data_IF_964691131276
#
_entry.id   IF_964691131276
#
_cell.length_a   1.000
_cell.length_b   1.000
_cell.length_c   1.000
_cell.angle_alpha   90.00
_cell.angle_beta   90.00
_cell.angle_gamma   90.00
#
_symmetry.space_group_name_H-M   'P 1'
#
loop_
_entity.id
_entity.type
_entity.pdbx_description
1 polymer ?
#
# COMPACT_ATOMS: atom_id res chain seq x y z
N UNK A 1 -30.55 22.33 -9.77
CA UNK A 1 -29.93 20.80 -10.36
C UNK A 1 -30.53 20.20 -8.91
N UNK A 2 -30.37 18.77 -9.74
CA UNK A 2 -30.96 17.75 -8.97
C UNK A 2 -30.13 17.45 -8.17
N UNK A 3 -30.95 16.48 -6.90
CA UNK A 3 -30.07 16.26 -5.36
C UNK A 3 -29.24 15.33 -6.13
N UNK A 4 -29.56 14.32 -7.17
CA UNK A 4 -28.94 13.11 -7.48
C UNK A 4 -27.43 13.70 -8.11
N UNK A 5 -27.72 14.75 -9.22
CA UNK A 5 -26.52 15.03 -9.51
C UNK A 5 -25.81 15.82 -8.77
N UNK A 6 -25.95 16.48 -8.17
CA UNK A 6 -24.55 17.11 -7.14
C UNK A 6 -24.31 16.14 -6.66
N UNK A 7 -24.93 14.73 -6.07
CA UNK A 7 -24.30 13.54 -5.30
C UNK A 7 -23.11 12.56 -6.26
N UNK A 8 -23.77 12.71 -7.53
CA UNK A 8 -23.46 12.13 -8.38
C UNK A 8 -22.09 13.14 -8.75
N UNK A 9 -21.64 14.04 -8.86
CA UNK A 9 -20.60 14.63 -8.98
C UNK A 9 -19.80 14.56 -7.29
N UNK A 10 -20.36 14.38 -6.10
CA UNK A 10 -19.56 14.33 -5.00
C UNK A 10 -18.59 12.87 -5.23
N UNK A 11 -19.64 11.94 -5.51
CA UNK A 11 -18.79 10.45 -5.25
C UNK A 11 -18.09 10.22 -6.84
N UNK A 12 -18.07 10.87 -7.78
CA UNK A 12 -16.70 10.88 -8.60
C UNK A 12 -15.86 11.37 -8.23
N UNK A 13 -16.54 12.65 -7.89
CA UNK A 13 -14.91 13.53 -7.10
C UNK A 13 -14.35 12.37 -6.31
N UNK A 14 -14.62 12.19 -5.01
CA UNK A 14 -14.00 11.56 -4.05
C UNK A 14 -13.71 9.76 -4.22
N UNK A 15 -14.01 9.43 -5.58
CA UNK A 15 -13.63 8.28 -6.27
C UNK A 15 -12.04 9.02 -7.00
N UNK A 16 -12.08 9.82 -7.33
CA UNK A 16 -11.24 10.14 -7.84
C UNK A 16 -9.79 10.63 -7.65
N UNK A 17 -10.33 11.63 -6.46
CA UNK A 17 -9.39 11.51 -5.35
C UNK A 17 -8.58 10.66 -4.93
N UNK A 18 -9.74 9.09 -4.53
CA UNK A 18 -8.86 8.13 -3.69
C UNK A 18 -8.18 7.31 -4.87
N UNK A 19 -8.44 7.64 -6.44
CA UNK A 19 -7.65 6.63 -7.49
C UNK A 19 -5.92 7.40 -7.36
N UNK A 20 -6.24 8.76 -7.63
CA UNK A 20 -5.13 10.02 -7.54
C UNK A 20 -4.27 9.55 -6.29
N UNK A 21 -4.82 8.98 -5.30
CA UNK A 21 -3.64 8.76 -4.02
C UNK A 21 -3.15 7.14 -4.08
N UNK A 22 -3.97 6.62 -4.69
CA UNK A 22 -3.55 5.24 -5.35
C UNK A 22 -2.15 5.23 -5.96
N UNK A 23 -2.19 5.69 -7.10
CA UNK A 23 -1.47 6.14 -7.75
C UNK A 23 -0.11 6.36 -7.60
N UNK A 24 -0.07 7.93 -6.23
CA UNK A 24 0.99 8.17 -5.43
C UNK A 24 1.25 7.34 -5.01
N UNK A 25 0.85 6.49 -3.95
CA UNK A 25 1.26 5.12 -3.18
C UNK A 25 1.74 3.93 -4.29
N UNK A 26 1.53 3.75 -5.36
CA UNK A 26 2.16 2.55 -6.46
C UNK A 26 3.36 3.65 -6.55
N UNK A 27 3.69 4.80 -6.87
CA UNK A 27 4.92 5.43 -7.72
C UNK A 27 5.71 5.24 -6.08
N UNK A 28 5.49 5.75 -4.77
CA UNK A 28 6.16 5.60 -3.62
C UNK A 28 6.84 4.24 -3.41
N UNK A 29 5.88 3.17 -3.87
CA UNK A 29 6.25 1.56 -3.57
C UNK A 29 7.30 1.50 -4.73
N UNK A 30 6.97 2.09 -5.59
CA UNK A 30 8.42 1.45 -6.89
C UNK A 30 9.84 2.29 -6.58
N UNK A 31 9.76 3.75 -5.74
CA UNK A 31 10.58 4.54 -5.23
C UNK A 31 11.32 3.89 -4.18
N UNK A 32 10.32 3.57 -3.28
CA UNK A 32 11.11 1.93 -2.04
C UNK A 32 12.12 1.05 -2.65
N UNK A 33 11.34 0.55 -3.51
CA UNK A 33 11.71 -0.41 -3.89
C UNK A 33 13.39 -0.29 -4.95
N UNK A 34 13.34 0.61 -5.47
CA UNK A 34 14.72 1.36 -5.65
C UNK A 34 15.11 1.75 -4.48
N UNK A 35 15.08 1.93 -3.81
CA UNK A 35 16.18 2.12 -2.25
C UNK A 35 16.88 1.16 -1.54
N UNK A 36 15.53 0.19 -1.47
CA UNK A 36 15.61 -1.24 -1.27
C UNK A 36 17.11 -1.89 -1.85
N UNK A 37 17.11 -2.07 -3.23
CA UNK A 37 17.67 -2.27 -3.81
C UNK A 37 19.23 -1.65 -4.15
N UNK A 38 19.20 -0.68 -3.79
CA UNK A 38 20.42 0.15 -4.06
C UNK A 38 21.13 0.39 -2.59
N UNK A 39 20.31 -0.04 -1.29
CA UNK A 39 20.77 0.11 -0.07
C UNK A 39 20.66 1.68 0.40
N UNK A 40 19.85 2.42 -0.42
CA UNK A 40 19.68 4.15 0.29
C UNK A 40 18.77 4.17 1.48
N UNK A 41 19.33 3.94 2.51
CA UNK A 41 18.38 3.86 4.14
C UNK A 41 18.17 5.38 4.05
N UNK A 42 18.68 6.59 3.61
CA UNK A 42 18.30 7.52 4.29
C UNK A 42 17.06 8.24 3.01
N UNK A 43 16.92 7.82 1.66
CA UNK A 43 15.63 8.26 1.11
C UNK A 43 14.45 7.46 1.86
N UNK A 44 14.99 6.18 1.99
CA UNK A 44 14.09 5.05 2.36
C UNK A 44 12.64 5.86 3.80
N UNK A 45 14.03 6.37 4.28
CA UNK A 45 12.54 6.99 5.53
C UNK A 45 11.88 7.78 5.22
N UNK A 46 11.83 8.71 4.32
CA UNK A 46 11.47 9.92 4.09
C UNK A 46 10.00 9.13 3.14
N UNK A 47 10.76 8.66 2.01
CA UNK A 47 9.23 7.28 1.57
C UNK A 47 8.66 6.86 2.30
N UNK A 48 8.63 5.95 3.25
CA UNK A 48 7.65 5.43 4.11
C UNK A 48 7.19 6.67 4.77
N UNK A 49 7.79 7.82 5.23
CA UNK A 49 6.50 8.41 5.97
C UNK A 49 5.72 9.03 4.96
N UNK A 50 5.58 9.32 3.74
CA UNK A 50 4.99 10.10 2.40
C UNK A 50 4.20 8.30 2.60
N UNK A 51 4.47 7.55 2.04
CA UNK A 51 3.83 6.38 2.30
C UNK A 51 2.87 6.36 3.54
N UNK A 52 2.87 6.64 4.87
CA UNK A 52 1.86 6.41 5.91
C UNK A 52 1.35 7.63 5.68
N UNK A 53 1.43 8.54 5.32
CA UNK A 53 0.42 9.83 4.69
C UNK A 53 -0.42 10.02 3.91
N UNK A 54 -0.01 9.10 2.97
CA UNK A 54 -0.93 8.57 1.70
C UNK A 54 -1.83 8.31 2.13
N UNK A 55 -1.45 6.89 2.63
CA UNK A 55 -2.35 5.80 3.30
C UNK A 55 -3.52 6.41 4.42
N UNK A 56 -2.86 7.33 5.24
CA UNK A 56 -3.92 8.16 5.93
C UNK A 56 -5.00 8.92 4.96
N UNK A 57 -4.51 9.57 3.85
CA UNK A 57 -5.49 10.12 3.03
C UNK A 57 -6.37 9.01 2.46
N UNK A 58 -5.35 8.07 1.75
CA UNK A 58 -6.66 6.72 0.97
C UNK A 58 -7.62 6.45 1.92
N UNK A 59 -8.17 6.05 3.20
CA UNK A 59 -8.25 5.96 4.19
C UNK A 59 -9.56 6.99 4.20
N UNK A 60 -9.30 8.49 4.49
CA UNK A 60 -10.14 9.45 4.55
C UNK A 60 -11.10 9.28 3.54
N UNK A 61 -10.87 9.19 1.99
CA UNK A 61 -11.25 8.94 1.00
C UNK A 61 -12.48 7.86 1.02
N UNK A 62 -11.80 6.82 1.43
CA UNK A 62 -12.63 5.62 1.28
C UNK A 62 -13.95 5.57 2.74
N UNK A 63 -13.60 6.53 3.68
CA UNK A 63 -14.87 6.96 4.47
C UNK A 63 -15.51 8.09 4.05
N UNK A 64 -15.20 8.67 3.30
CA UNK A 64 -15.84 10.18 2.29
C UNK A 64 -16.83 9.05 1.61
N UNK A 65 -16.10 8.32 0.70
CA UNK A 65 -17.35 7.51 -0.32
C UNK A 65 -18.08 6.26 0.62
N UNK A 66 -17.77 6.26 1.30
CA UNK A 66 -18.55 5.41 1.92
C UNK A 66 -20.03 5.98 2.59
N UNK A 67 -19.70 7.01 2.93
CA UNK A 67 -20.64 7.88 3.70
C UNK A 67 -21.49 8.12 2.25
N UNK A 68 -21.04 8.90 1.24
CA UNK A 68 -21.61 9.44 0.16
C UNK A 68 -22.97 8.48 -0.43
N UNK A 69 -22.03 7.07 -0.65
CA UNK A 69 -22.96 5.85 -1.04
C UNK A 69 -24.02 6.10 -0.28
N UNK A 70 -23.83 5.69 1.52
CA UNK A 70 -24.58 5.45 2.26
C UNK A 70 -26.17 6.14 1.88
N UNK A 71 -25.49 7.91 1.61
CA UNK A 71 -26.58 9.10 1.18
C UNK A 71 -27.47 8.83 0.14
N UNK A 72 -26.83 8.18 -1.13
CA UNK A 72 -27.62 8.38 -2.35
C UNK A 72 -28.33 6.57 -2.20
N UNK A 73 -28.32 5.50 -1.84
CA UNK A 73 -28.81 4.86 -1.33
C UNK A 73 -29.93 4.59 -0.63
N UNK A 74 -29.84 5.63 0.26
CA UNK A 74 -30.98 5.88 1.32
C UNK A 74 -32.21 6.65 0.82
N UNK A 75 -31.38 7.77 -0.03
CA UNK A 75 -32.57 8.88 -1.06
C UNK A 75 -33.15 7.47 -2.24
N UNK A 76 -32.57 6.48 -2.34
CA UNK A 76 -33.46 5.97 -3.94
C UNK A 76 -34.17 4.53 -2.64
N UNK A 77 -34.47 4.49 -1.69
CA UNK A 77 -35.22 3.37 -0.69
C UNK A 77 -34.43 1.79 -1.25
N UNK A 78 -33.08 1.85 -1.76
CA UNK A 78 -32.40 0.89 -2.01
C UNK A 78 -32.14 -0.14 -0.75
N UNK A 79 -33.26 -1.12 -0.37
CA UNK A 79 -32.97 -1.39 0.98
C UNK A 79 -31.62 -2.67 0.56
N UNK A 80 -30.96 -2.92 -0.70
CA UNK A 80 -30.33 -3.80 -0.91
C UNK A 80 -28.88 -3.69 -0.48
N UNK A 81 -27.17 -4.14 -0.67
CA UNK A 81 -26.60 -4.29 0.41
C UNK A 81 -26.03 -2.99 0.11
N UNK A 82 -24.90 -2.31 0.51
CA UNK A 82 -24.64 -0.53 0.13
C UNK A 82 -23.33 -1.43 -0.48
N UNK A 83 -23.34 -1.25 -1.92
CA UNK A 83 -22.23 -1.46 -2.51
C UNK A 83 -22.28 -1.03 -3.94
N UNK A 84 -21.07 -1.03 -4.19
CA UNK A 84 -20.40 0.30 -5.62
C UNK A 84 -21.57 0.00 -6.85
N UNK A 85 -22.01 -1.51 -7.01
CA UNK A 85 -22.59 -2.23 -8.33
C UNK A 85 -24.07 -1.89 -7.71
N UNK A 86 -24.72 -1.86 -6.60
CA UNK A 86 -25.92 -1.19 -6.26
C UNK A 86 -26.12 0.47 -6.47
N UNK A 87 -24.60 1.15 -6.31
CA UNK A 87 -24.70 2.64 -6.48
C UNK A 87 -25.07 3.13 -7.98
N UNK A 88 -24.27 2.24 -8.73
CA UNK A 88 -24.33 2.14 -10.40
C UNK A 88 -25.54 2.58 -10.99
N UNK A 89 -26.69 1.02 -10.11
CA UNK A 89 -28.08 1.67 -10.71
C UNK A 89 -28.82 2.73 -10.20
N UNK A 90 -28.54 3.79 -9.22
CA UNK A 90 -28.90 5.00 -8.93
C UNK A 90 -29.03 6.02 -9.72
N UNK A 91 -28.28 5.72 -10.67
CA UNK A 91 -27.75 6.72 -11.99
C UNK A 91 -28.70 6.19 -13.24
N UNK A 92 -28.34 7.01 -14.28
CA UNK A 92 -28.38 6.95 -15.75
C UNK A 92 -27.28 6.25 -16.41
N UNK A 93 -27.71 5.33 -17.59
CA UNK A 93 -26.66 4.40 -18.18
C UNK A 93 -25.19 4.91 -18.74
N UNK A 94 -25.13 6.42 -18.87
CA UNK A 94 -24.20 6.80 -19.42
C UNK A 94 -23.11 7.40 -18.33
N UNK A 95 -23.96 8.11 -16.44
CA UNK A 95 -23.20 7.99 -15.52
C UNK A 95 -22.87 6.62 -14.93
N UNK A 96 -23.71 5.67 -14.87
CA UNK A 96 -23.15 4.26 -14.43
C UNK A 96 -21.91 3.69 -15.08
N UNK A 97 -22.03 3.58 -16.15
CA UNK A 97 -20.75 3.17 -16.80
C UNK A 97 -19.48 4.24 -16.84
N UNK A 98 -19.55 5.10 -16.48
CA UNK A 98 -18.65 6.21 -16.02
C UNK A 98 -18.38 6.05 -14.45
N UNK A 99 -19.40 5.62 -14.20
CA UNK A 99 -18.47 4.98 -12.03
C UNK A 99 -18.22 3.68 -12.61
N UNK A 100 -18.44 2.70 -13.11
CA UNK A 100 -17.94 1.44 -13.66
C UNK A 100 -16.56 1.46 -13.49
N UNK A 101 -16.19 1.98 -14.74
CA UNK A 101 -14.62 2.30 -15.62
C UNK A 101 -13.75 3.45 -14.35
N UNK A 102 -14.23 4.19 -12.97
CA UNK A 102 -13.57 4.39 -12.10
C UNK A 102 -13.76 3.54 -11.21
N UNK A 103 -14.55 2.43 -10.62
CA UNK A 103 -14.21 1.79 -10.12
C UNK A 103 -13.43 0.46 -10.53
N UNK A 104 -13.16 0.08 -11.69
CA UNK A 104 -12.26 -0.93 -12.23
C UNK A 104 -11.09 -0.04 -11.73
N UNK A 105 -10.75 1.00 -12.51
CA UNK A 105 -9.31 1.57 -12.13
C UNK A 105 -8.98 1.46 -10.34
N UNK A 106 -9.62 1.96 -9.59
CA UNK A 106 -9.53 1.70 -8.03
C UNK A 106 -9.49 0.54 -7.72
N UNK A 107 -9.88 -0.73 -8.25
CA UNK A 107 -9.74 -2.33 -7.74
C UNK A 107 -8.71 -2.22 -8.86
N UNK A 108 -8.11 -1.87 -10.23
CA UNK A 108 -6.93 -2.34 -10.23
C UNK A 108 -5.60 -1.56 -9.70
N UNK A 109 -5.33 -1.12 -9.58
CA UNK A 109 -4.64 0.14 -8.32
C UNK A 109 -4.54 -0.05 -7.49
N UNK A 110 -5.62 -0.47 -6.85
CA UNK A 110 -5.37 -1.48 -5.24
C UNK A 110 -4.99 -2.74 -5.37
N UNK A 111 -4.88 -3.13 -6.44
CA UNK A 111 -4.44 -4.84 -6.50
C UNK A 111 -2.94 -4.41 -6.50
N UNK A 112 -2.48 -3.34 -7.69
CA UNK A 112 -1.41 -3.45 -7.93
C UNK A 112 -0.75 -2.88 -6.49
N UNK A 113 -1.07 -1.92 -5.70
CA UNK A 113 -0.47 -1.72 -4.40
C UNK A 113 -0.81 -2.49 -3.37
N UNK A 114 -1.07 -3.67 -3.37
CA UNK A 114 -1.18 -4.79 -2.75
C UNK A 114 0.42 -5.80 -3.35
N UNK A 115 0.21 -5.69 -4.53
CA UNK A 115 1.22 -6.51 -4.98
C UNK A 115 2.84 -5.87 -4.67
N UNK A 116 2.97 -4.69 -4.88
CA UNK A 116 4.16 -3.79 -4.77
C UNK A 116 4.32 -4.32 -2.96
N UNK A 117 3.51 -3.83 -2.38
CA UNK A 117 3.88 -3.91 -0.85
C UNK A 117 4.51 -5.30 -0.49
N UNK A 118 3.82 -6.65 -0.88
CA UNK A 118 4.11 -8.27 -1.26
C UNK A 118 6.04 -8.05 -1.76
N UNK A 119 5.81 -7.56 -2.65
CA UNK A 119 7.25 -7.59 -3.87
C UNK A 119 8.37 -6.69 -2.47
N UNK A 120 7.86 -5.42 -1.70
CA UNK A 120 9.28 -4.61 -1.14
C UNK A 120 9.32 -5.33 0.03
N UNK A 121 8.18 -6.41 0.70
CA UNK A 121 8.77 -7.46 2.06
C UNK A 121 9.47 -7.76 1.64
N UNK A 122 9.09 -8.74 0.49
CA UNK A 122 9.70 -9.43 0.49
C UNK A 122 11.32 -9.19 0.09
N UNK A 123 11.70 -7.97 -0.51
CA UNK A 123 12.72 -7.82 -0.97
C UNK A 123 13.73 -7.36 0.62
N UNK A 124 12.73 -6.47 1.81
CA UNK A 124 13.39 -6.21 2.90
C UNK A 124 14.02 -7.25 3.76
N UNK A 125 12.78 -8.95 4.14
CA UNK A 125 12.77 -9.71 4.43
C UNK A 125 14.19 -10.96 4.02
N UNK A 126 14.24 -11.12 2.77
CA UNK A 126 15.89 -11.24 2.30
C UNK A 126 16.99 -10.47 2.50
N UNK A 127 16.90 -9.10 2.33
CA UNK A 127 18.41 -8.31 3.11
C UNK A 127 18.73 -8.64 4.03
N UNK A 128 17.54 -8.39 5.08
CA UNK A 128 18.01 -8.83 6.55
C UNK A 128 17.84 -10.65 6.74
N UNK A 129 17.74 -11.75 6.08
CA UNK A 129 18.13 -12.71 6.30
C UNK A 129 19.59 -13.32 5.64
N UNK A 130 20.04 -12.20 4.29
CA UNK A 130 21.28 -12.42 3.98
C UNK A 130 22.76 -11.45 5.00
N UNK A 131 21.87 -10.39 5.60
CA UNK A 131 22.75 -9.71 6.86
C UNK A 131 23.15 -10.43 8.02
N UNK A 132 21.84 -11.21 8.29
CA UNK A 132 21.91 -12.12 9.47
C UNK A 132 23.23 -13.09 9.54
N UNK A 133 22.65 -13.84 8.31
CA UNK A 133 23.82 -14.61 7.63
C UNK A 133 24.93 -14.77 7.47
N UNK A 134 25.52 -12.95 7.21
CA UNK A 134 26.48 -12.84 6.74
C UNK A 134 27.20 -12.70 8.14
N UNK A 135 26.51 -12.03 9.51
CA UNK A 135 26.67 -12.24 10.39
C UNK A 135 27.15 -13.04 11.31
N UNK A 136 26.36 -13.62 11.22
CA UNK A 136 26.99 -15.60 12.23
C UNK A 136 27.94 -16.10 11.63
N UNK A 137 28.38 -16.38 10.73
CA UNK A 137 29.74 -16.33 10.01
C UNK A 137 30.80 -16.13 10.55
N UNK A 138 30.67 -14.46 11.30
CA UNK A 138 31.68 -13.69 11.81
C UNK A 138 31.40 -13.91 13.64
N UNK A 139 30.28 -14.23 13.77
CA UNK A 139 30.32 -14.11 15.11
C UNK A 139 31.12 -15.84 15.53
N UNK A 140 30.44 -16.45 14.21
CA UNK A 140 31.02 -18.23 14.62
C UNK A 140 32.58 -18.59 14.71
N UNK A 141 33.09 -17.62 13.87
CA UNK A 141 34.99 -17.24 13.74
C UNK A 141 35.19 -16.95 15.01
N UNK A 142 34.64 -15.82 15.88
CA UNK A 142 35.49 -15.52 17.14
C UNK A 142 35.36 -16.55 18.04
N UNK A 143 34.55 -17.33 18.04
CA UNK A 143 34.65 -18.72 19.27
C UNK A 143 35.60 -19.36 18.61
N UNK A 144 35.89 -19.67 17.49
CA UNK A 144 37.12 -20.64 16.68
C UNK A 144 38.14 -19.88 17.10
N UNK A 145 38.19 -18.71 16.47
CA UNK A 145 39.54 -17.98 16.96
C UNK A 145 39.98 -18.17 18.34
N UNK A 146 39.11 -17.85 19.32
CA UNK A 146 39.50 -17.47 20.76
C UNK A 146 39.92 -18.92 21.25
N UNK A 147 38.79 -20.50 20.57
CA UNK A 147 39.12 -22.19 21.20
C UNK A 147 40.81 -22.17 20.09
N UNK A 148 41.11 -22.01 19.03
CA UNK A 148 42.79 -21.75 18.43
C UNK A 148 43.88 -21.28 19.30
N UNK A 149 43.49 -19.59 19.95
CA UNK A 149 44.57 -19.03 20.27
C UNK A 149 44.72 -19.62 22.22
N UNK A 150 43.28 -20.38 22.57
CA UNK A 150 43.60 -21.04 23.90
C UNK A 150 44.21 -22.71 23.75
N UNK A 151 44.23 -23.20 22.59
CA UNK A 151 44.68 -24.05 22.12
C UNK A 151 46.33 -24.11 22.00
N UNK A 152 46.73 -23.04 21.19
CA UNK A 152 48.07 -23.01 21.11
C UNK A 152 48.60 -22.02 22.20
N UNK A 153 47.73 -21.78 23.13
CA UNK A 153 48.65 -21.25 24.54
C UNK A 153 48.76 -22.29 25.95
N UNK A 154 47.98 -23.74 25.49
CA UNK A 154 47.87 -24.85 26.17
C UNK A 154 49.33 -25.43 25.85
N UNK A 155 49.59 -25.48 24.34
CA UNK A 155 50.91 -26.06 23.67
C UNK A 155 52.66 -25.35 23.85
N UNK A 156 52.05 -24.51 24.20
CA UNK A 156 53.70 -23.54 24.69
C UNK A 156 54.39 -24.02 26.38
N UNK A 157 53.52 -24.86 26.94
CA UNK A 157 53.97 -25.02 28.53
C UNK A 157 54.40 -26.95 28.04
#
# INVERSE_FOLDING_TARGET
MNNIDIQYKNITAVLSKELAVYETIIDLFRQKQECILKGNIDNLKSIVEEIQASSTLAKKYQTERNAITKLILDETNDNGPHTMKTLMKAFDLKRSSELEMLHYKLKSSAMRVTELGRENDYLLSASVEHIKNLVSLFIDKKIVLLSITTMMAYLRV
#
